data_IF_818117247360
#
_entry.id   IF_818117247360
#
_cell.length_a   1.000
_cell.length_b   1.000
_cell.length_c   1.000
_cell.angle_alpha   90.00
_cell.angle_beta   90.00
_cell.angle_gamma   90.00
#
_symmetry.space_group_name_H-M   'P 1'
#
loop_
_entity.id
_entity.type
_entity.pdbx_description
1 polymer ?
#
# COMPACT_ATOMS: atom_id res chain seq x y z
N UNK A 1 -35.62 54.98 -23.51
CA UNK A 1 -34.34 53.81 -23.60
C UNK A 1 -33.24 54.45 -22.83
N UNK A 2 -32.77 53.72 -21.57
CA UNK A 2 -31.48 53.70 -21.21
C UNK A 2 -31.24 52.05 -20.12
N UNK A 3 -30.34 51.75 -20.47
CA UNK A 3 -30.08 50.03 -20.22
C UNK A 3 -30.15 50.12 -18.70
N UNK A 4 -30.42 48.84 -17.78
CA UNK A 4 -30.22 48.26 -16.89
C UNK A 4 -28.89 47.32 -16.89
N UNK A 5 -27.99 47.65 -15.82
CA UNK A 5 -26.53 47.56 -16.05
C UNK A 5 -26.85 46.54 -15.00
N UNK A 6 -27.71 44.49 -15.02
CA UNK A 6 -26.75 43.84 -14.21
C UNK A 6 -25.55 43.11 -13.91
N UNK A 7 -25.02 43.70 -13.10
CA UNK A 7 -23.32 43.07 -12.55
C UNK A 7 -24.23 41.81 -11.82
N UNK A 8 -23.88 40.61 -12.55
CA UNK A 8 -23.45 39.43 -11.96
C UNK A 8 -22.52 38.99 -11.37
N UNK A 9 -22.11 39.71 -10.32
CA UNK A 9 -21.06 39.31 -9.38
C UNK A 9 -20.90 37.90 -9.32
N UNK A 10 -20.12 37.33 -10.43
CA UNK A 10 -19.71 35.59 -10.10
C UNK A 10 -18.61 35.77 -9.19
N UNK A 11 -19.06 35.49 -7.91
CA UNK A 11 -18.19 35.09 -6.69
C UNK A 11 -17.84 33.55 -7.32
N UNK A 12 -17.09 33.28 -7.74
CA UNK A 12 -15.94 31.83 -8.02
C UNK A 12 -15.81 32.02 -6.13
N UNK A 13 -17.08 31.05 -5.60
CA UNK A 13 -16.25 30.51 -4.51
C UNK A 13 -15.14 29.18 -5.06
N UNK A 14 -14.34 29.61 -4.68
CA UNK A 14 -12.96 28.83 -4.62
C UNK A 14 -13.34 27.49 -3.81
N UNK A 15 -13.57 26.29 -4.25
CA UNK A 15 -13.82 25.17 -3.92
C UNK A 15 -12.73 24.87 -4.01
N UNK A 16 -12.38 25.19 -2.51
CA UNK A 16 -10.59 24.61 -2.40
C UNK A 16 -11.21 23.26 -1.76
N UNK A 17 -11.13 22.16 -3.42
CA UNK A 17 -10.64 20.88 -2.67
C UNK A 17 -9.39 20.66 -2.07
N UNK A 18 -9.59 21.02 -0.61
CA UNK A 18 -8.56 20.53 0.00
C UNK A 18 -8.57 19.23 -0.20
N UNK A 19 -7.97 18.50 -0.92
CA UNK A 19 -7.57 16.90 -1.04
C UNK A 19 -7.51 16.73 0.26
N UNK A 20 -8.40 16.24 0.87
CA UNK A 20 -8.39 15.45 2.50
C UNK A 20 -7.08 14.86 2.49
N UNK A 21 -5.99 15.41 2.74
CA UNK A 21 -4.86 13.94 2.89
C UNK A 21 -4.76 13.23 4.00
N UNK A 22 -4.66 11.90 3.52
CA UNK A 22 -4.25 10.89 4.04
C UNK A 22 -4.41 10.79 5.36
N UNK A 23 -4.93 11.36 6.16
CA UNK A 23 -4.31 11.05 7.64
C UNK A 23 -5.49 10.14 7.96
N UNK A 24 -5.47 9.52 9.05
CA UNK A 24 -6.31 7.92 9.04
C UNK A 24 -6.27 7.18 8.06
N UNK A 25 -5.43 6.65 7.98
CA UNK A 25 -5.35 5.72 6.66
C UNK A 25 -5.92 4.68 7.32
N UNK A 26 -5.22 3.90 8.51
CA UNK A 26 -5.54 2.77 9.49
C UNK A 26 -7.36 2.53 9.80
N UNK A 27 -7.53 3.64 10.55
CA UNK A 27 -9.32 3.28 10.06
C UNK A 27 -10.48 3.54 8.85
N UNK A 28 -9.51 4.55 8.02
CA UNK A 28 -10.61 4.63 6.90
C UNK A 28 -9.97 3.00 5.85
N UNK A 29 -9.14 2.99 5.54
CA UNK A 29 -8.36 1.69 4.65
C UNK A 29 -7.89 0.28 5.58
N UNK A 30 -6.98 0.96 5.85
CA UNK A 30 -5.72 -0.58 6.48
C UNK A 30 -6.89 -1.48 7.43
N UNK A 31 -7.37 -1.15 8.10
CA UNK A 31 -8.53 -1.86 9.12
C UNK A 31 -9.80 -2.43 8.88
N UNK A 32 -10.80 -1.84 7.68
CA UNK A 32 -11.50 -2.60 6.61
C UNK A 32 -10.87 -3.36 5.86
N UNK A 33 -9.85 -2.93 5.08
CA UNK A 33 -9.42 -4.03 4.42
C UNK A 33 -8.72 -5.19 4.76
N UNK A 34 -8.27 -5.27 5.51
CA UNK A 34 -7.64 -6.25 6.79
C UNK A 34 -8.75 -7.52 7.37
N UNK A 35 -9.95 -6.85 7.47
CA UNK A 35 -11.40 -7.78 7.73
C UNK A 35 -11.49 -8.27 6.38
N UNK A 36 -11.62 -7.79 5.24
CA UNK A 36 -12.26 -7.91 4.35
C UNK A 36 -11.45 -9.17 3.83
N UNK A 37 -10.12 -8.80 3.33
CA UNK A 37 -8.94 -10.02 3.44
C UNK A 37 -8.97 -11.34 4.00
N UNK A 38 -9.14 -11.07 5.38
CA UNK A 38 -8.95 -11.92 6.26
C UNK A 38 -10.38 -12.91 6.26
N UNK A 39 -11.25 -12.61 5.95
CA UNK A 39 -13.01 -13.45 5.48
C UNK A 39 -12.88 -13.64 4.31
N UNK A 40 -12.32 -13.38 2.93
CA UNK A 40 -11.92 -13.64 1.50
C UNK A 40 -10.98 -15.45 1.73
N UNK A 41 -10.12 -14.91 3.02
CA UNK A 41 -9.11 -16.05 2.52
C UNK A 41 -9.62 -16.77 3.21
N UNK A 42 -10.13 -17.00 5.11
CA UNK A 42 -11.16 -17.98 5.69
C UNK A 42 -11.96 -18.55 4.76
N UNK A 43 -12.60 -18.01 3.83
CA UNK A 43 -13.44 -18.52 3.26
C UNK A 43 -12.74 -19.61 1.66
N UNK A 44 -11.73 -19.44 1.47
CA UNK A 44 -11.22 -19.79 0.90
C UNK A 44 -10.36 -21.04 1.08
N UNK A 45 -10.05 -21.26 2.66
CA UNK A 45 -9.64 -22.30 3.10
C UNK A 45 -10.96 -23.45 3.53
N UNK A 46 -11.54 -22.74 4.10
CA UNK A 46 -13.54 -23.51 4.51
C UNK A 46 -14.08 -23.76 2.92
N UNK A 47 -14.14 -23.27 1.57
CA UNK A 47 -14.21 -24.04 0.35
C UNK A 47 -13.12 -24.15 -0.26
N UNK A 48 -12.99 -25.42 -0.35
CA UNK A 48 -11.78 -25.80 -1.31
C UNK A 48 -11.98 -25.56 -3.22
N UNK A 49 -12.66 -24.67 -3.36
CA UNK A 49 -13.75 -24.80 -5.17
C UNK A 49 -13.73 -22.73 -5.02
N UNK A 50 -13.80 -21.98 -4.26
CA UNK A 50 -13.15 -20.83 -4.46
C UNK A 50 -12.22 -20.14 -5.12
N UNK A 51 -12.36 -19.98 -6.42
CA UNK A 51 -11.12 -19.80 -7.19
C UNK A 51 -10.59 -18.02 -6.77
N UNK A 52 -9.41 -18.07 -7.19
CA UNK A 52 -9.21 -16.67 -6.52
C UNK A 52 -9.15 -15.30 -7.30
N UNK A 53 -10.26 -15.42 -8.37
CA UNK A 53 -10.60 -14.48 -9.57
C UNK A 53 -11.53 -12.94 -9.58
N UNK A 54 -11.98 -13.77 -8.12
CA UNK A 54 -13.14 -12.62 -7.38
C UNK A 54 -12.46 -11.23 -6.03
N UNK A 55 -11.33 -10.99 -6.37
CA UNK A 55 -10.44 -10.42 -5.01
C UNK A 55 -10.18 -8.72 -5.55
N UNK A 56 -10.53 -8.77 -6.64
CA UNK A 56 -9.76 -7.09 -7.22
C UNK A 56 -10.91 -6.85 -9.06
N UNK A 57 -11.33 -5.65 -9.21
CA UNK A 57 -11.98 -5.53 -10.46
C UNK A 57 -11.03 -4.71 -11.37
N UNK A 58 -10.27 -5.76 -12.57
CA UNK A 58 -9.60 -4.78 -13.21
C UNK A 58 -8.15 -5.40 -13.39
N UNK A 59 -7.62 -6.35 -12.25
CA UNK A 59 -6.40 -6.89 -12.31
C UNK A 59 -6.34 -8.69 -12.36
N UNK A 60 -5.16 -8.99 -12.72
CA UNK A 60 -5.17 -10.26 -13.24
C UNK A 60 -4.08 -11.10 -12.01
N UNK A 61 -4.58 -12.08 -11.48
CA UNK A 61 -3.77 -13.10 -10.33
C UNK A 61 -2.30 -13.16 -10.60
N UNK A 62 -1.47 -12.79 -10.47
CA UNK A 62 -0.15 -12.82 -10.52
C UNK A 62 0.33 -14.41 -10.29
N UNK A 63 0.96 -14.51 -10.94
CA UNK A 63 2.07 -16.61 -10.26
C UNK A 63 2.65 -15.86 -9.10
N UNK A 64 2.91 -16.95 -8.39
CA UNK A 64 3.49 -16.86 -7.05
C UNK A 64 4.71 -16.69 -7.02
N UNK A 65 5.59 -16.64 -8.09
CA UNK A 65 6.72 -16.00 -8.36
C UNK A 65 7.08 -15.05 -9.27
N UNK A 66 5.81 -14.31 -9.34
CA UNK A 66 6.17 -13.12 -10.50
C UNK A 66 6.85 -11.66 -9.70
N UNK A 67 6.41 -11.94 -8.81
CA UNK A 67 6.94 -10.22 -7.52
C UNK A 67 7.20 -10.95 -6.19
N UNK A 68 8.36 -11.72 -6.35
CA UNK A 68 9.33 -12.19 -5.40
C UNK A 68 9.86 -11.10 -4.44
N UNK A 69 9.40 -10.12 -4.47
CA UNK A 69 10.40 -9.13 -3.50
C UNK A 69 8.57 -8.01 -3.06
N UNK A 70 7.97 -8.37 -3.48
CA UNK A 70 6.39 -8.35 -2.56
C UNK A 70 5.89 -9.00 -1.71
N UNK A 71 6.17 -7.99 -0.34
CA UNK A 71 5.50 -8.84 0.74
C UNK A 71 4.43 -7.80 1.51
N UNK A 72 3.53 -8.76 1.93
CA UNK A 72 2.58 -7.98 2.81
C UNK A 72 2.38 -7.77 4.05
N UNK A 73 2.03 -6.80 4.47
CA UNK A 73 1.91 -6.43 5.93
C UNK A 73 0.54 -6.35 6.91
N UNK A 74 0.64 -7.39 8.05
CA UNK A 74 -0.13 -6.90 8.99
C UNK A 74 0.16 -6.05 10.18
N UNK A 75 -0.66 -5.12 10.31
CA UNK A 75 0.15 -4.31 11.55
C UNK A 75 -1.07 -4.35 13.01
N UNK A 76 -0.50 -4.51 13.79
CA UNK A 76 -0.84 -4.27 15.38
C UNK A 76 -1.19 -2.82 16.06
N UNK A 77 -1.89 -2.11 16.01
CA UNK A 77 -2.44 -1.16 16.51
C UNK A 77 -1.72 -0.42 17.87
N UNK A 78 -1.21 0.51 18.34
CA UNK A 78 -1.17 0.89 19.61
C UNK A 78 -2.58 0.86 20.48
N UNK A 79 -2.83 0.00 21.83
CA UNK A 79 -4.06 0.33 22.32
C UNK A 79 -5.26 -0.29 21.85
N UNK A 80 -5.27 -1.04 20.77
CA UNK A 80 -6.54 -1.49 20.19
C UNK A 80 -5.48 -3.20 20.18
N UNK A 81 -6.96 -3.80 19.97
CA UNK A 81 -6.73 -5.47 19.22
C UNK A 81 -6.95 -5.61 17.68
N UNK A 82 -7.41 -4.33 16.46
CA UNK A 82 -7.89 -4.63 15.49
C UNK A 82 -6.34 -4.31 14.64
N UNK A 83 -6.29 -5.18 13.26
CA UNK A 83 -5.26 -5.18 12.77
C UNK A 83 -5.75 -4.68 11.10
N UNK A 84 -4.71 -3.55 11.09
CA UNK A 84 -4.62 -3.25 9.85
C UNK A 84 -3.59 -3.53 8.48
N UNK A 85 -4.32 -3.44 7.47
CA UNK A 85 -2.92 -3.90 6.73
C UNK A 85 -2.16 -2.70 5.86
N UNK A 86 -1.12 -3.20 4.95
CA UNK A 86 0.08 -2.48 4.31
C UNK A 86 0.22 -3.23 3.16
N UNK A 87 1.11 -2.53 2.14
CA UNK A 87 2.39 -3.53 1.56
C UNK A 87 3.46 -3.05 1.69
N UNK A 88 4.83 -3.62 1.66
CA UNK A 88 6.04 -3.48 1.72
C UNK A 88 6.72 -4.20 0.74
N UNK A 89 8.01 -3.78 0.43
CA UNK A 89 9.29 -4.42 -0.81
C UNK A 89 10.24 -4.61 0.24
N UNK A 90 10.75 -6.32 -0.29
CA UNK A 90 11.98 -6.51 0.09
C UNK A 90 13.37 -6.35 -0.74
N UNK A 91 14.45 -5.34 0.30
CA UNK A 91 15.26 -4.60 -0.29
C UNK A 91 16.90 -5.25 -0.04
N UNK A 92 16.90 -6.31 1.11
CA UNK A 92 17.89 -6.64 1.52
C UNK A 92 17.31 -8.29 2.20
N UNK A 93 18.01 -9.00 2.55
CA UNK A 93 17.90 -10.20 3.39
C UNK A 93 17.03 -9.65 4.56
N UNK A 94 17.15 -8.76 5.35
CA UNK A 94 16.80 -8.24 6.67
C UNK A 94 15.91 -6.72 7.00
N UNK A 95 15.83 -6.40 5.84
CA UNK A 95 15.27 -4.76 5.45
C UNK A 95 13.47 -5.12 4.45
N UNK A 96 12.73 -4.54 4.72
CA UNK A 96 11.88 -4.25 4.13
C UNK A 96 11.43 -3.28 4.06
N UNK A 97 11.21 -1.86 2.57
CA UNK A 97 10.54 -0.65 2.50
C UNK A 97 9.09 -0.81 2.43
N UNK A 98 8.76 0.29 2.93
CA UNK A 98 7.08 0.54 3.23
C UNK A 98 7.28 2.04 3.39
N UNK A 99 5.84 2.36 3.77
CA UNK A 99 5.67 3.97 3.25
C UNK A 99 5.19 4.12 5.00
N UNK A 100 5.94 5.62 5.29
CA UNK A 100 5.90 5.80 6.90
C UNK A 100 4.36 5.82 7.83
N UNK A 101 3.61 6.40 6.50
CA UNK A 101 1.64 6.42 7.62
C UNK A 101 1.25 4.81 7.85
N UNK A 102 2.00 3.49 7.29
CA UNK A 102 1.92 2.52 7.65
C UNK A 102 2.26 2.36 9.23
N UNK A 103 3.30 2.84 9.60
CA UNK A 103 3.39 3.33 10.97
C UNK A 103 2.96 4.11 11.50
N UNK A 104 2.76 5.22 11.47
CA UNK A 104 1.85 6.22 11.59
C UNK A 104 1.70 7.62 11.02
N UNK A 105 0.01 7.42 11.08
CA UNK A 105 -0.83 8.25 9.80
C UNK A 105 -1.25 9.62 10.15
N UNK A 106 -0.69 10.08 11.44
CA UNK A 106 -1.16 11.16 12.15
C UNK A 106 -2.23 10.86 13.10
N UNK A 107 -2.88 9.63 12.97
CA UNK A 107 -3.89 8.98 14.34
C UNK A 107 -3.70 8.38 15.13
N UNK A 108 -3.13 6.92 13.93
CA UNK A 108 -2.87 5.60 14.56
C UNK A 108 -1.53 4.95 14.59
N UNK A 109 -0.77 4.45 15.94
CA UNK A 109 0.62 3.61 15.91
C UNK A 109 0.52 2.41 15.41
N UNK A 110 1.40 2.05 14.74
CA UNK A 110 1.78 0.83 14.87
C UNK A 110 2.61 0.06 16.16
N UNK A 111 2.34 -1.00 16.87
CA UNK A 111 2.56 -1.48 17.53
C UNK A 111 3.71 -2.73 17.13
N UNK A 112 3.19 -3.42 16.42
CA UNK A 112 3.91 -4.35 15.63
C UNK A 112 3.87 -4.23 14.22
N UNK A 113 4.36 -5.32 13.27
CA UNK A 113 4.79 -5.88 11.81
C UNK A 113 4.66 -6.80 12.21
N UNK A 114 3.95 -7.46 10.96
CA UNK A 114 3.97 -8.93 10.36
C UNK A 114 4.48 -8.41 8.91
N UNK A 115 5.37 -9.18 8.72
CA UNK A 115 5.86 -9.16 7.25
C UNK A 115 5.91 -10.39 6.81
N UNK A 116 5.08 -10.43 5.39
CA UNK A 116 4.56 -11.58 5.40
C UNK A 116 5.28 -11.69 3.54
N UNK A 117 6.14 -12.89 3.08
CA UNK A 117 6.91 -12.97 2.13
C UNK A 117 6.69 -14.54 1.60
N UNK A 118 6.75 -13.80 0.34
CA UNK A 118 6.30 -15.61 -0.71
C UNK A 118 5.12 -16.31 -0.28
N UNK A 119 4.07 -15.22 -0.68
CA UNK A 119 2.74 -15.74 -0.60
C UNK A 119 1.69 -14.91 -1.12
N UNK A 120 0.56 -15.37 -1.83
CA UNK A 120 -0.49 -14.74 -2.92
C UNK A 120 -1.61 -14.60 -1.70
N UNK A 121 -1.31 -14.72 -0.37
CA UNK A 121 -2.11 -14.46 0.93
C UNK A 121 -1.55 -14.11 2.00
N UNK A 122 -2.90 -13.34 2.48
CA UNK A 122 -1.74 -12.23 3.31
C UNK A 122 -2.05 -13.00 4.92
N UNK A 123 -3.22 -13.49 5.16
CA UNK A 123 -3.59 -14.37 5.97
C UNK A 123 -3.36 -15.97 6.38
N UNK A 124 -2.65 -16.28 5.06
CA UNK A 124 -2.63 -17.92 4.70
C UNK A 124 -0.78 -18.02 4.19
N UNK A 125 -0.20 -19.11 5.07
CA UNK A 125 0.87 -19.34 4.77
C UNK A 125 2.28 -18.43 4.52
N UNK A 126 3.10 -18.47 3.66
CA UNK A 126 4.01 -17.52 3.50
C UNK A 126 5.19 -17.77 4.36
N UNK A 127 6.41 -16.53 4.43
CA UNK A 127 7.34 -16.49 5.84
C UNK A 127 7.00 -15.34 6.82
N UNK A 128 6.55 -15.92 7.59
CA UNK A 128 5.93 -14.55 8.78
C UNK A 128 6.86 -14.34 9.54
N UNK A 129 6.70 -12.88 9.74
CA UNK A 129 8.22 -12.44 10.26
C UNK A 129 7.46 -10.85 10.99
N UNK A 130 7.45 -11.25 12.49
CA UNK A 130 7.58 -9.97 13.20
C UNK A 130 8.80 -9.67 13.53
N UNK A 131 8.14 -8.02 13.55
CA UNK A 131 9.26 -6.76 14.05
C UNK A 131 8.41 -5.57 14.77
N UNK A 132 9.20 -4.90 15.21
CA UNK A 132 9.17 -3.70 15.93
C UNK A 132 10.02 -2.41 15.68
N UNK A 133 10.74 -3.19 14.72
CA UNK A 133 11.98 -2.13 14.47
C UNK A 133 12.09 -1.06 13.46
N UNK A 134 11.10 0.14 13.08
CA UNK A 134 11.11 0.64 12.22
C UNK A 134 11.96 1.59 12.16
N UNK A 135 12.21 2.36 11.19
CA UNK A 135 12.76 3.34 11.03
C UNK A 135 12.36 4.46 9.61
N UNK A 136 11.58 5.70 10.43
CA UNK A 136 10.56 6.28 9.26
C UNK A 136 12.21 7.32 9.07
N UNK A 137 11.13 7.80 7.88
CA UNK A 137 11.81 9.34 7.34
C UNK A 137 11.97 10.41 8.39
N UNK A 138 13.73 11.05 9.19
CA UNK A 138 13.23 12.21 9.88
C UNK A 138 12.19 13.37 9.73
N UNK A 139 12.26 13.42 8.24
CA UNK A 139 11.02 14.58 7.69
C UNK A 139 9.93 14.29 7.40
N UNK A 140 9.23 12.87 7.59
CA UNK A 140 8.07 12.47 7.50
C UNK A 140 7.39 13.55 7.89
N UNK A 141 6.10 14.41 7.20
CA UNK A 141 5.23 14.63 7.72
C UNK A 141 3.53 13.97 7.36
N UNK A 142 3.23 13.42 8.21
CA UNK A 142 1.62 12.92 7.76
C UNK A 142 0.80 13.43 6.91
N UNK A 143 0.58 14.98 7.37
CA UNK A 143 -0.37 15.58 7.19
C UNK A 143 -0.48 16.18 5.49
N UNK A 144 1.08 15.80 5.17
CA UNK A 144 1.07 15.98 3.62
C UNK A 144 1.98 15.11 2.88
N UNK A 145 1.33 13.86 3.85
CA UNK A 145 2.19 12.87 2.88
C UNK A 145 3.75 12.89 2.42
N UNK A 146 4.65 13.90 3.04
CA UNK A 146 5.58 14.42 2.61
C UNK A 146 6.71 13.48 2.98
N UNK A 147 7.78 13.19 2.56
CA UNK A 147 8.62 12.29 2.89
C UNK A 147 8.17 10.32 3.33
N UNK A 148 6.76 9.97 2.46
CA UNK A 148 6.06 9.24 3.39
C UNK A 148 7.04 7.60 3.05
N UNK A 149 7.87 7.46 3.71
CA UNK A 149 9.09 5.96 3.63
C UNK A 149 9.61 5.75 4.84
N UNK A 150 9.69 4.80 5.16
CA UNK A 150 10.19 3.90 6.48
C UNK A 150 10.84 2.25 5.82
N UNK A 151 11.41 2.14 6.69
CA UNK A 151 12.64 0.88 6.63
C UNK A 151 11.84 -0.07 7.90
N UNK A 152 11.41 -1.28 7.54
CA UNK A 152 11.30 -2.22 8.72
C UNK A 152 12.81 -3.06 8.69
N UNK A 153 13.00 -3.31 9.82
CA UNK A 153 14.49 -4.69 10.35
C UNK A 153 13.88 -5.90 10.34
N UNK A 154 14.41 -6.98 10.12
CA UNK A 154 13.62 -8.22 10.33
C UNK A 154 14.81 -8.59 11.28
N UNK A 155 14.14 -9.10 11.98
CA UNK A 155 14.94 -9.88 13.62
C UNK A 155 16.18 -10.71 12.87
N UNK A 156 16.11 -11.93 11.66
CA UNK A 156 16.98 -12.06 11.07
C UNK A 156 16.89 -12.35 9.40
N UNK A 157 18.32 -13.09 8.76
CA UNK A 157 17.85 -12.77 7.07
C UNK A 157 17.01 -13.65 6.76
N UNK A 158 16.65 -13.62 5.45
CA UNK A 158 15.34 -14.35 4.88
C UNK A 158 16.53 -14.94 4.20
N UNK A 159 15.92 -16.08 4.14
CA UNK A 159 16.67 -17.36 2.48
C UNK A 159 16.10 -16.66 1.09
N UNK A 160 16.91 -16.46 0.21
CA UNK A 160 16.59 -16.08 -0.94
C UNK A 160 15.87 -17.21 -1.70
N UNK A 161 14.74 -17.18 -2.00
CA UNK A 161 14.48 -19.17 -3.20
C UNK A 161 13.61 -17.72 -4.22
N UNK A 162 13.39 -18.54 -5.10
CA UNK A 162 12.42 -18.39 -6.75
C UNK A 162 11.16 -17.59 -6.52
N UNK A 163 10.81 -17.64 -5.02
CA UNK A 163 9.46 -16.83 -4.19
C UNK A 163 9.75 -15.77 -3.65
N UNK A 164 10.76 -15.60 -3.34
CA UNK A 164 11.44 -14.68 -2.11
C UNK A 164 13.22 -14.39 -2.75
N UNK A 165 12.74 -13.15 -2.90
CA UNK A 165 14.09 -12.34 -3.61
C UNK A 165 14.03 -10.77 -3.67
N UNK A 166 15.24 -9.89 -2.80
CA UNK A 166 14.91 -8.53 -3.15
C UNK A 166 14.63 -7.75 -4.63
N UNK A 167 13.73 -6.72 -4.63
CA UNK A 167 14.08 -5.99 -5.39
C UNK A 167 15.32 -4.73 -5.42
N UNK A 168 15.85 -4.52 -7.03
CA UNK A 168 16.45 -3.87 -7.22
C UNK A 168 16.42 -2.15 -6.60
N UNK A 169 17.10 -1.53 -6.21
CA UNK A 169 16.85 0.25 -6.06
C UNK A 169 17.62 0.82 -7.31
N UNK A 170 16.70 1.91 -7.77
CA UNK A 170 17.39 2.97 -9.12
C UNK A 170 18.79 2.95 -8.39
N UNK A 171 19.94 3.07 -9.67
CA UNK A 171 21.00 3.28 -9.94
C UNK A 171 21.27 4.72 -9.52
N UNK A 172 22.83 5.03 -9.48
CA UNK A 172 23.14 6.70 -9.24
C UNK A 172 22.90 7.57 -10.82
N UNK A 173 22.87 6.82 -12.12
CA UNK A 173 22.29 7.24 -13.13
C UNK A 173 21.22 7.38 -13.42
N UNK A 174 20.13 6.86 -12.50
CA UNK A 174 18.95 6.87 -12.48
C UNK A 174 18.12 8.11 -11.71
N UNK A 175 19.08 8.87 -10.91
CA UNK A 175 18.77 9.73 -9.98
C UNK A 175 17.66 11.07 -10.60
N UNK A 176 18.11 11.13 -11.93
CA UNK A 176 17.47 12.21 -12.65
C UNK A 176 16.45 11.45 -13.77
N UNK A 177 16.48 10.71 -14.12
CA UNK A 177 15.61 9.41 -14.94
C UNK A 177 13.88 9.92 -14.31
N UNK A 178 13.23 10.32 -15.39
CA UNK A 178 11.99 10.41 -14.90
C UNK A 178 11.33 9.30 -15.46
N UNK A 179 11.81 8.37 -15.60
CA UNK A 179 10.90 7.25 -16.07
C UNK A 179 9.76 7.75 -17.20
N UNK A 180 9.63 8.70 -18.00
CA UNK A 180 8.22 9.02 -18.73
C UNK A 180 8.48 8.16 -19.68
N UNK A 181 7.06 7.49 -20.37
CA UNK A 181 6.83 6.61 -21.35
C UNK A 181 6.91 4.76 -20.92
N UNK A 182 7.71 5.06 -19.99
CA UNK A 182 7.93 3.35 -19.42
C UNK A 182 6.39 2.96 -18.59
N UNK A 183 5.75 1.77 -18.54
CA UNK A 183 5.53 1.52 -18.29
C UNK A 183 5.35 1.00 -16.67
N UNK A 184 4.80 0.44 -15.63
CA UNK A 184 5.51 0.60 -14.42
C UNK A 184 4.03 -0.38 -13.88
N UNK A 185 4.70 -1.58 -12.91
CA UNK A 185 3.59 -2.28 -12.38
C UNK A 185 3.48 -2.19 -10.81
N UNK A 186 1.61 -1.91 -10.58
CA UNK A 186 1.68 -1.82 -9.12
C UNK A 186 1.16 -3.56 -8.71
N UNK A 187 1.53 -3.95 -7.48
CA UNK A 187 1.40 -5.20 -6.89
C UNK A 187 0.52 -4.53 -5.56
N UNK A 188 -0.59 -5.62 -5.12
CA UNK A 188 -0.79 -5.61 -3.80
C UNK A 188 -1.98 -6.63 -3.93
N UNK A 189 -2.76 -6.52 -2.89
CA UNK A 189 -3.73 -7.00 -2.48
C UNK A 189 -5.25 -6.04 -2.86
N UNK A 190 -5.10 -5.26 -2.98
CA UNK A 190 -5.81 -4.27 -3.49
C UNK A 190 -7.50 -3.64 -2.88
N UNK A 191 -7.62 -2.76 -3.29
CA UNK A 191 -9.56 -2.06 -2.90
C UNK A 191 -10.13 -2.87 -4.30
N UNK A 192 -11.40 -3.14 -3.75
CA UNK A 192 -12.66 -3.39 -4.87
C UNK A 192 -13.38 -3.01 -5.47
N UNK A 193 -12.98 -1.61 -5.20
CA UNK A 193 -14.29 -0.01 -5.47
C UNK A 193 -13.62 0.79 -6.14
N UNK A 194 -14.14 1.36 -7.31
CA UNK A 194 -13.37 2.30 -7.95
C UNK A 194 -13.32 3.82 -7.74
N UNK A 195 -13.14 3.81 -5.93
CA UNK A 195 -13.46 5.39 -5.67
C UNK A 195 -12.46 6.07 -5.32
N UNK A 196 -11.00 5.54 -5.93
CA UNK A 196 -9.70 6.70 -5.91
C UNK A 196 -9.23 6.37 -7.53
N UNK A 197 -9.85 7.12 -8.41
CA UNK A 197 -9.15 7.80 -9.62
C UNK A 197 -7.41 8.06 -9.10
N UNK A 198 -6.87 7.34 -8.85
CA UNK A 198 -5.15 7.95 -8.98
C UNK A 198 -4.77 8.58 -10.14
N UNK A 199 -3.97 9.49 -10.40
CA UNK A 199 -3.59 10.31 -11.02
C UNK A 199 -2.79 10.39 -12.22
N UNK A 200 -3.12 9.56 -13.33
CA UNK A 200 -2.76 9.97 -15.03
C UNK A 200 -1.09 10.58 -15.44
N UNK A 201 0.04 10.16 -14.61
CA UNK A 201 0.69 9.82 -14.69
C UNK A 201 1.89 8.84 -15.22
N UNK A 202 1.39 8.14 -14.95
CA UNK A 202 1.94 6.56 -15.44
C UNK A 202 1.13 5.44 -16.07
N UNK A 203 1.26 4.64 -17.19
CA UNK A 203 0.81 3.86 -17.09
C UNK A 203 0.90 2.55 -16.62
N UNK A 204 -0.42 2.19 -15.93
CA UNK A 204 0.34 1.00 -15.11
C UNK A 204 -0.22 -0.36 -15.33
N UNK A 205 0.55 -1.31 -14.85
CA UNK A 205 0.12 -3.17 -14.99
C UNK A 205 -0.57 -3.04 -13.93
N UNK A 206 -2.14 -3.28 -13.51
CA UNK A 206 -2.27 -3.87 -12.07
C UNK A 206 -2.27 -5.57 -12.09
N UNK A 207 -1.39 -5.94 -11.09
CA UNK A 207 -1.11 -7.53 -11.31
C UNK A 207 -1.20 -7.86 -9.46
N UNK A 208 -2.04 -8.96 -9.46
CA UNK A 208 -2.72 -9.47 -7.65
C UNK A 208 -1.92 -10.31 -7.12
N UNK A 209 -1.61 -9.85 -5.96
CA UNK A 209 -0.53 -11.19 -5.29
C UNK A 209 -2.00 -11.96 -4.51
#
# INVERSE_FOLDING_TARGET
MRAVILLFGCFLTDVFALLEVQTNYHDAIGIPTAERIKALEEAIQANRNITIEDRIIGGELAPLNAYPFFAGLLISLVGTTTVSVCSSSLLSPNRVVTAAHCNFDGVQLASEFTVILGSNYLYIGGERIATRKVFMHPYYIPRYSRNDIAILYLPWNVKSTNIIHPIKLPDTSDLRNLFVGYWATAVGFGSTSDARKLSHFLPFNRNIV
#
